data_IF_075877018319
#
_entry.id   IF_075877018319
#
_cell.length_a   1.000
_cell.length_b   1.000
_cell.length_c   1.000
_cell.angle_alpha   90.00
_cell.angle_beta   90.00
_cell.angle_gamma   90.00
#
_symmetry.space_group_name_H-M   'P 1'
#
loop_
_entity.id
_entity.type
_entity.pdbx_description
1 polymer ?
#
# COMPACT_ATOMS: atom_id res chain seq x y z
N UNK A 1 -59.58 -28.71 13.08
CA UNK A 1 -61.16 -28.32 12.36
C UNK A 1 -60.99 -27.01 11.81
N UNK A 2 -61.82 -26.94 10.83
CA UNK A 2 -62.47 -25.96 10.37
C UNK A 2 -61.66 -25.02 9.46
N UNK A 3 -62.05 -24.73 8.55
CA UNK A 3 -62.86 -24.97 7.18
C UNK A 3 -62.27 -23.74 6.36
N UNK A 4 -61.96 -23.81 5.34
CA UNK A 4 -62.51 -22.85 4.16
C UNK A 4 -63.54 -21.75 4.14
N UNK A 5 -63.47 -20.74 3.37
CA UNK A 5 -63.73 -20.60 1.72
C UNK A 5 -63.66 -19.62 1.33
N UNK A 6 -63.73 -19.61 -0.58
CA UNK A 6 -62.83 -18.67 -1.53
C UNK A 6 -64.44 -17.85 -2.00
N UNK A 7 -63.97 -16.53 -2.45
CA UNK A 7 -65.27 -16.09 -3.57
C UNK A 7 -64.68 -15.05 -3.87
N UNK A 8 -64.59 -14.49 -5.48
CA UNK A 8 -65.25 -15.18 -6.27
C UNK A 8 -64.24 -13.63 -7.52
N UNK A 9 -64.24 -14.70 -8.54
CA UNK A 9 -63.93 -13.56 -10.12
C UNK A 9 -65.38 -12.30 -10.41
N UNK A 10 -64.61 -10.94 -10.95
CA UNK A 10 -65.29 -10.26 -11.76
C UNK A 10 -64.61 -9.69 -12.77
N UNK A 11 -64.55 -10.88 -14.08
CA UNK A 11 -64.51 -10.69 -15.14
C UNK A 11 -65.43 -9.23 -15.88
N UNK A 12 -65.08 -8.11 -16.56
CA UNK A 12 -65.28 -7.49 -17.51
C UNK A 12 -64.99 -7.47 -18.73
N UNK A 13 -65.84 -7.67 -19.83
CA UNK A 13 -65.42 -7.34 -21.05
C UNK A 13 -65.34 -6.23 -21.54
N UNK A 14 -64.85 -5.99 -23.42
CA UNK A 14 -64.27 -4.90 -24.10
C UNK A 14 -65.24 -4.19 -24.48
N UNK A 15 -65.18 -2.90 -24.70
CA UNK A 15 -66.01 -1.75 -25.16
C UNK A 15 -65.42 -1.24 -26.84
N UNK A 16 -65.43 -1.73 -27.47
CA UNK A 16 -65.11 -1.29 -29.24
C UNK A 16 -65.71 -0.23 -29.63
N UNK A 17 -64.96 1.03 -30.33
CA UNK A 17 -65.12 2.11 -30.63
C UNK A 17 -63.99 2.82 -31.20
N UNK A 18 -64.12 2.59 -32.35
CA UNK A 18 -63.90 3.72 -33.51
C UNK A 18 -63.15 4.40 -34.02
N UNK A 19 -62.57 4.40 -35.40
CA UNK A 19 -61.45 5.27 -35.97
C UNK A 19 -62.33 5.99 -36.30
N UNK A 20 -61.31 6.96 -36.21
CA UNK A 20 -60.55 8.53 -37.25
C UNK A 20 -59.13 8.80 -37.40
N UNK A 21 -58.93 8.01 -38.89
CA UNK A 21 -57.82 8.83 -39.61
C UNK A 21 -57.87 9.79 -39.25
N UNK A 22 -56.50 10.33 -39.22
CA UNK A 22 -55.59 11.43 -39.53
C UNK A 22 -54.41 11.44 -39.68
N UNK A 23 -54.62 11.51 -41.16
CA UNK A 23 -52.63 11.58 -42.16
C UNK A 23 -52.09 12.73 -41.27
N UNK A 24 -50.94 12.84 -40.87
CA UNK A 24 -50.04 13.71 -40.39
C UNK A 24 -48.39 13.48 -41.59
N UNK A 25 -48.13 14.09 -42.13
CA UNK A 25 -47.02 14.69 -42.74
C UNK A 25 -45.51 14.01 -41.78
N UNK A 26 -44.58 13.12 -42.23
CA UNK A 26 -43.53 12.49 -41.19
C UNK A 26 -42.65 13.73 -41.76
N UNK A 27 -41.94 14.72 -41.06
CA UNK A 27 -41.08 15.17 -41.32
C UNK A 27 -39.41 14.98 -41.13
N UNK A 28 -39.08 14.18 -42.06
CA UNK A 28 -37.49 13.55 -41.57
C UNK A 28 -36.36 14.72 -41.28
N UNK A 29 -36.81 15.06 -39.60
CA UNK A 29 -35.20 15.61 -39.31
C UNK A 29 -34.40 14.96 -39.23
N UNK A 30 -33.23 14.41 -40.39
CA UNK A 30 -31.81 13.66 -40.02
C UNK A 30 -30.63 14.74 -38.97
N UNK A 31 -31.09 14.48 -37.79
CA UNK A 31 -30.39 14.50 -36.94
C UNK A 31 -29.10 14.01 -36.92
N UNK A 32 -28.02 14.63 -37.53
CA UNK A 32 -27.07 14.10 -37.65
C UNK A 32 -25.95 13.99 -36.45
N UNK A 33 -25.99 13.02 -35.34
CA UNK A 33 -25.40 12.63 -34.48
C UNK A 33 -23.76 13.12 -34.57
N UNK A 34 -23.58 13.72 -33.93
CA UNK A 34 -21.53 14.12 -34.36
C UNK A 34 -21.36 13.21 -33.41
N UNK A 35 -20.66 12.11 -33.15
CA UNK A 35 -20.09 11.50 -32.43
C UNK A 35 -18.66 12.23 -32.22
N UNK A 36 -18.62 13.49 -31.17
CA UNK A 36 -17.31 13.27 -31.23
C UNK A 36 -16.27 12.50 -30.06
N UNK A 37 -15.68 12.16 -30.84
CA UNK A 37 -14.80 10.54 -30.02
C UNK A 37 -13.68 12.10 -29.73
N UNK A 38 -14.14 12.06 -28.25
CA UNK A 38 -13.04 12.16 -27.30
C UNK A 38 -11.94 11.63 -27.35
N UNK A 39 -10.64 11.59 -27.69
CA UNK A 39 -9.59 11.02 -27.97
C UNK A 39 -9.15 11.64 -26.60
N UNK A 40 -8.78 10.30 -25.66
CA UNK A 40 -8.60 9.92 -24.68
C UNK A 40 -7.58 10.22 -24.82
N UNK A 41 -6.68 11.83 -24.50
CA UNK A 41 -5.24 12.06 -24.34
C UNK A 41 -5.04 11.38 -23.25
N UNK A 42 -4.05 10.95 -23.77
CA UNK A 42 -2.94 10.10 -22.33
C UNK A 42 -2.21 10.61 -21.62
N UNK A 43 -2.97 11.35 -20.61
CA UNK A 43 -2.19 12.25 -19.79
C UNK A 43 -1.15 11.82 -19.43
N UNK A 44 -0.25 12.21 -19.69
CA UNK A 44 1.09 11.35 -19.18
C UNK A 44 1.25 11.50 -17.70
N UNK A 45 1.48 10.13 -17.09
CA UNK A 45 1.33 10.05 -16.00
C UNK A 45 2.37 10.77 -14.93
N UNK A 46 2.38 12.24 -14.60
CA UNK A 46 3.20 12.73 -13.87
C UNK A 46 4.27 11.88 -12.61
N UNK A 47 3.59 11.06 -12.10
CA UNK A 47 4.30 10.71 -10.88
C UNK A 47 4.38 8.52 -11.39
N UNK A 48 4.46 8.32 -12.78
CA UNK A 48 4.51 7.32 -13.10
C UNK A 48 6.03 6.89 -12.97
N UNK A 49 6.55 5.80 -12.98
CA UNK A 49 8.17 5.55 -12.64
C UNK A 49 8.68 6.03 -11.42
N UNK A 50 7.96 7.29 -11.12
CA UNK A 50 8.53 7.67 -9.78
C UNK A 50 8.78 6.87 -8.57
N UNK A 51 9.50 6.49 -7.05
CA UNK A 51 8.82 5.92 -6.09
C UNK A 51 8.53 7.17 -5.40
N UNK A 52 7.47 6.54 -4.79
CA UNK A 52 6.31 7.31 -4.16
C UNK A 52 6.77 7.91 -2.37
N UNK A 53 7.50 6.89 -2.37
CA UNK A 53 7.69 6.58 -0.67
C UNK A 53 9.05 7.70 -0.41
N UNK A 54 8.81 8.51 0.64
CA UNK A 54 9.72 9.96 0.64
C UNK A 54 10.67 9.14 1.68
N UNK A 55 12.28 9.66 1.69
CA UNK A 55 13.52 9.33 2.59
C UNK A 55 13.09 7.94 2.85
N UNK A 56 13.48 6.86 1.48
CA UNK A 56 13.30 5.20 1.17
C UNK A 56 14.07 4.94 1.95
N UNK A 57 15.42 4.87 2.43
CA UNK A 57 16.54 4.71 2.91
C UNK A 57 16.83 5.46 3.99
N UNK A 58 16.10 6.34 4.83
CA UNK A 58 16.46 6.48 6.01
C UNK A 58 17.28 7.98 6.30
N UNK A 59 17.51 8.39 4.86
CA UNK A 59 18.99 9.35 4.35
C UNK A 59 18.97 10.46 5.42
N UNK A 60 17.71 11.18 5.02
CA UNK A 60 17.40 12.27 6.07
C UNK A 60 17.27 12.37 7.53
N UNK A 61 17.73 11.26 8.08
CA UNK A 61 17.87 11.33 9.37
C UNK A 61 19.64 11.22 10.48
N UNK A 62 20.09 11.33 11.60
CA UNK A 62 20.69 11.06 11.91
C UNK A 62 20.91 9.31 12.42
N UNK A 63 21.45 8.53 11.42
CA UNK A 63 21.40 7.20 12.35
C UNK A 63 22.14 7.25 13.36
N UNK A 64 21.28 6.09 14.08
CA UNK A 64 22.41 5.77 15.31
C UNK A 64 23.52 5.29 15.22
N UNK A 65 24.09 5.53 15.96
CA UNK A 65 26.19 4.88 16.20
C UNK A 65 26.07 4.16 17.06
N UNK A 66 25.48 4.14 18.30
CA UNK A 66 25.62 3.23 19.80
C UNK A 66 24.10 2.24 20.17
N UNK A 67 24.50 1.76 21.22
CA UNK A 67 23.34 0.72 21.69
C UNK A 67 22.02 1.84 22.68
N UNK A 68 20.79 1.71 22.74
CA UNK A 68 20.43 2.29 22.93
C UNK A 68 19.99 3.50 22.83
N UNK A 69 20.76 4.18 21.48
CA UNK A 69 20.21 5.84 20.80
C UNK A 69 18.85 5.44 20.24
N UNK A 70 18.42 6.60 19.63
CA UNK A 70 17.41 6.51 19.00
C UNK A 70 17.47 7.99 17.96
N UNK A 71 17.33 7.25 16.74
CA UNK A 71 17.17 7.97 15.35
C UNK A 71 16.21 8.16 14.73
N UNK A 72 15.44 9.28 15.06
CA UNK A 72 14.17 9.30 14.27
C UNK A 72 14.23 9.90 12.71
N UNK A 73 13.24 9.34 12.07
CA UNK A 73 13.38 9.16 10.30
C UNK A 73 12.50 10.36 9.88
N UNK A 74 13.06 11.42 9.65
CA UNK A 74 12.26 12.95 8.61
C UNK A 74 10.96 12.10 7.81
N UNK A 75 9.93 12.56 7.63
CA UNK A 75 8.73 12.23 6.94
C UNK A 75 8.29 10.61 7.22
N UNK A 76 8.96 9.99 8.48
CA UNK A 76 8.17 8.75 8.87
C UNK A 76 7.59 9.06 10.13
N UNK A 77 6.20 8.80 10.87
CA UNK A 77 5.88 8.32 12.23
C UNK A 77 6.29 7.18 12.67
N UNK A 78 6.95 7.22 13.85
CA UNK A 78 6.99 6.09 15.30
C UNK A 78 5.79 6.22 15.63
N UNK A 79 4.84 4.58 15.35
CA UNK A 79 3.75 4.47 15.69
C UNK A 79 3.73 3.35 17.06
N UNK A 80 4.94 2.64 17.01
CA UNK A 80 4.88 1.61 17.81
C UNK A 80 6.58 1.27 18.30
N UNK A 81 6.78 1.24 19.52
CA UNK A 81 8.38 0.71 19.72
C UNK A 81 8.99 2.17 19.37
N UNK A 82 10.71 1.56 18.76
CA UNK A 82 11.07 2.79 18.59
C UNK A 82 11.86 3.09 16.97
N UNK A 83 10.32 2.64 16.41
CA UNK A 83 10.83 2.92 14.93
C UNK A 83 12.21 4.31 14.24
N UNK A 84 13.45 3.59 14.14
CA UNK A 84 14.23 4.14 14.04
C UNK A 84 15.58 4.23 12.52
N UNK A 85 16.44 5.27 12.67
CA UNK A 85 17.32 4.51 11.38
C UNK A 85 18.66 4.52 12.32
N UNK A 86 19.35 3.53 11.63
CA UNK A 86 20.44 2.67 12.13
C UNK A 86 21.29 3.08 11.34
N UNK A 87 22.70 3.74 11.29
CA UNK A 87 24.03 3.83 10.68
C UNK A 87 24.52 2.70 9.87
N UNK A 88 24.94 2.23 8.80
CA UNK A 88 25.89 1.16 8.97
C UNK A 88 27.39 1.42 9.01
N UNK A 89 27.75 2.08 9.58
CA UNK A 89 28.80 2.45 10.26
C UNK A 89 29.00 2.12 11.70
N UNK A 90 27.42 1.54 11.99
CA UNK A 90 27.41 1.03 13.65
C UNK A 90 28.36 -0.22 14.00
N UNK A 91 28.90 0.13 15.31
CA UNK A 91 29.94 -0.43 15.29
C UNK A 91 30.11 -2.24 15.67
N UNK A 92 28.51 -2.42 16.19
CA UNK A 92 28.49 -4.04 16.86
C UNK A 92 27.69 -4.52 15.67
N UNK A 93 27.88 -4.89 14.30
CA UNK A 93 27.72 -5.72 13.58
C UNK A 93 26.73 -6.16 13.16
N UNK A 94 25.94 -5.36 13.22
CA UNK A 94 23.73 -5.13 12.44
C UNK A 94 24.10 -5.83 10.99
N UNK A 95 24.01 -4.97 10.45
CA UNK A 95 24.02 -4.18 9.18
C UNK A 95 24.93 -3.45 8.82
N UNK A 96 26.28 -4.13 7.88
CA UNK A 96 27.51 -3.29 8.01
C UNK A 96 27.44 -2.95 6.42
N UNK A 97 28.24 -2.13 6.05
CA UNK A 97 28.84 -1.23 4.65
C UNK A 97 29.34 -2.92 3.94
N UNK A 98 29.86 -3.95 4.47
CA UNK A 98 29.87 -5.08 4.38
C UNK A 98 28.84 -6.09 3.71
N UNK A 99 27.86 -5.93 4.92
CA UNK A 99 26.65 -6.88 4.64
C UNK A 99 25.94 -6.85 3.10
N UNK A 100 25.49 -7.55 2.44
CA UNK A 100 24.90 -7.88 1.56
C UNK A 100 23.65 -7.12 1.82
N UNK A 101 23.46 -6.04 0.75
CA UNK A 101 22.11 -5.07 0.37
C UNK A 101 22.34 -4.21 -0.75
N UNK A 102 21.73 -3.03 -0.77
CA UNK A 102 21.48 -2.79 -2.05
C UNK A 102 22.34 -1.65 -2.41
N UNK A 103 22.58 -2.00 -3.40
CA UNK A 103 23.80 -1.17 -4.82
C UNK A 103 23.43 0.52 -4.02
N UNK A 104 22.69 0.73 -3.64
CA UNK A 104 22.64 2.01 -3.99
C UNK A 104 22.20 2.68 -2.06
N UNK A 105 22.87 1.56 -1.46
CA UNK A 105 22.69 2.07 -0.06
C UNK A 105 23.30 3.29 0.41
N UNK A 106 22.96 4.54 1.02
CA UNK A 106 23.33 5.31 1.48
C UNK A 106 24.25 5.25 2.88
N UNK A 107 24.26 6.25 4.52
CA UNK A 107 24.79 6.10 5.03
C UNK A 107 24.33 5.46 6.25
N UNK A 108 22.38 5.33 5.94
CA UNK A 108 21.33 4.68 7.07
C UNK A 108 20.71 3.65 6.44
N UNK A 109 19.79 2.84 7.82
CA UNK A 109 19.10 2.14 7.18
C UNK A 109 18.01 2.02 8.32
N UNK A 110 16.54 1.72 7.88
CA UNK A 110 15.57 1.28 8.70
C UNK A 110 15.69 0.43 9.93
N UNK A 111 15.38 1.08 10.93
CA UNK A 111 15.74 -0.14 11.84
C UNK A 111 15.02 -0.28 13.37
N UNK A 112 14.94 -1.59 14.26
CA UNK A 112 13.71 -1.38 14.41
C UNK A 112 13.94 -1.28 16.46
N UNK A 113 15.56 -0.72 16.50
CA UNK A 113 15.98 -0.72 18.00
C UNK A 113 16.22 -0.96 18.82
N UNK A 114 16.98 -0.89 19.60
CA UNK A 114 17.90 -1.70 21.02
C UNK A 114 17.71 -0.50 22.31
N UNK A 115 16.57 0.25 22.24
CA UNK A 115 15.98 1.29 23.41
C UNK A 115 15.26 0.27 23.97
N UNK A 116 15.20 0.67 25.46
CA UNK A 116 14.13 -0.26 27.01
C UNK A 116 12.47 -0.58 25.57
N UNK A 117 12.29 0.55 25.31
CA UNK A 117 10.50 0.46 24.58
C UNK A 117 10.68 -0.59 23.04
N UNK A 118 12.11 -0.33 22.55
CA UNK A 118 12.02 -1.00 21.48
C UNK A 118 11.90 -3.05 22.42
N UNK A 119 12.54 -2.88 22.88
CA UNK A 119 12.94 -4.09 23.60
C UNK A 119 11.34 -4.42 24.58
N UNK A 120 10.85 -4.27 25.24
CA UNK A 120 9.74 -4.37 25.43
C UNK A 120 8.10 -4.36 24.88
N UNK A 121 8.55 -3.89 23.15
CA UNK A 121 7.16 -3.68 22.32
C UNK A 121 7.27 -4.98 21.54
N UNK A 122 5.88 -5.28 21.15
CA UNK A 122 5.92 -6.96 20.07
C UNK A 122 6.34 -6.50 19.01
N UNK A 123 5.88 -5.40 18.64
CA UNK A 123 7.01 -4.90 16.84
C UNK A 123 7.40 -3.09 17.57
N UNK A 124 8.30 -3.07 16.30
CA UNK A 124 8.45 -1.64 16.37
C UNK A 124 7.81 -1.61 14.87
N UNK A 125 7.16 -0.30 14.76
CA UNK A 125 6.53 -0.02 13.56
C UNK A 125 6.37 1.73 13.36
N UNK A 126 6.63 1.55 12.24
CA UNK A 126 7.11 2.92 11.40
C UNK A 126 5.80 3.30 10.30
N UNK A 127 5.39 4.53 9.95
CA UNK A 127 4.41 4.51 8.88
C UNK A 127 4.76 5.80 8.00
N UNK A 128 4.22 5.76 6.68
CA UNK A 128 4.40 7.16 5.76
C UNK A 128 3.02 6.83 4.99
N UNK A 129 2.07 8.07 5.38
CA UNK A 129 1.00 7.83 4.57
C UNK A 129 1.37 8.77 3.65
N UNK A 130 0.96 8.36 1.98
CA UNK A 130 0.96 9.30 0.79
C UNK A 130 -0.56 9.14 0.21
N UNK A 131 -0.38 10.54 -0.37
CA UNK A 131 -1.88 10.74 -0.88
C UNK A 131 -1.65 10.07 -2.14
N UNK A 132 -2.81 9.73 -3.20
CA UNK A 132 -2.79 9.13 -4.24
C UNK A 132 -3.42 10.40 -5.05
N UNK A 133 -3.43 10.80 -5.93
CA UNK A 133 -3.94 11.60 -7.08
C UNK A 133 -5.17 10.38 -7.68
N UNK A 134 -6.25 10.90 -8.15
CA UNK A 134 -7.64 10.22 -8.67
C UNK A 134 -6.76 9.15 -9.82
N UNK A 135 -5.61 9.32 -10.99
CA UNK A 135 -5.46 9.20 -11.85
C UNK A 135 -4.44 7.61 -11.47
N UNK A 136 -4.16 7.60 -10.11
CA UNK A 136 -3.28 6.47 -9.89
C UNK A 136 -4.16 4.90 -9.99
N UNK A 137 -5.58 5.58 -9.62
CA UNK A 137 -6.80 4.39 -9.46
C UNK A 137 -6.87 3.39 -10.62
N UNK A 138 -6.78 1.98 -10.38
CA UNK A 138 -6.40 0.81 -11.54
C UNK A 138 -4.57 0.78 -11.97
N UNK A 139 -3.74 1.58 -11.56
CA UNK A 139 -2.50 1.32 -12.38
C UNK A 139 -2.37 0.37 -11.64
N UNK A 140 -1.18 -0.15 -12.53
CA UNK A 140 -0.30 -1.15 -12.23
C UNK A 140 0.84 -0.78 -11.30
N UNK A 141 1.11 -1.29 -9.84
CA UNK A 141 2.50 -1.14 -8.27
C UNK A 141 2.80 -1.93 -8.37
N UNK A 142 4.19 -1.61 -8.39
CA UNK A 142 5.38 -2.15 -7.51
C UNK A 142 5.50 -1.94 -6.17
N UNK A 143 5.66 -2.53 -4.85
CA UNK A 143 6.34 -2.40 -3.87
C UNK A 143 7.75 -3.54 -3.72
N UNK A 144 9.00 -2.45 -3.38
CA UNK A 144 9.82 -3.04 -2.91
C UNK A 144 10.94 -2.74 -2.00
N UNK A 145 11.39 -2.98 -1.95
CA UNK A 145 12.93 -2.90 -0.89
C UNK A 145 13.43 -3.79 -0.16
N UNK A 146 15.13 -3.66 -0.03
CA UNK A 146 15.81 -4.61 0.78
C UNK A 146 15.72 -4.92 1.95
N UNK A 147 15.64 -5.87 2.60
CA UNK A 147 15.24 -6.66 3.90
C UNK A 147 15.84 -7.78 4.46
N UNK A 148 16.59 -6.88 5.83
CA UNK A 148 17.69 -7.93 6.53
C UNK A 148 16.29 -8.00 8.21
N UNK A 149 16.68 -9.50 7.90
CA UNK A 149 16.35 -9.90 9.45
C UNK A 149 17.62 -10.34 10.06
N UNK A 150 17.35 -10.60 11.74
CA UNK A 150 18.42 -10.96 12.82
C UNK A 150 18.34 -12.11 13.27
N UNK A 151 19.67 -13.20 14.13
CA UNK A 151 19.15 -14.42 14.02
C UNK A 151 18.55 -14.96 12.63
N UNK A 152 18.36 -16.48 13.38
CA UNK A 152 17.78 -17.34 12.82
C UNK A 152 17.04 -18.09 13.73
N UNK A 153 15.91 -18.69 12.83
CA UNK A 153 14.85 -19.69 13.72
C UNK A 153 14.17 -19.04 14.40
N UNK A 154 13.03 -19.32 15.31
CA UNK A 154 11.52 -19.12 15.28
C UNK A 154 11.97 -17.70 15.80
N UNK A 155 13.14 -17.60 16.66
CA UNK A 155 13.27 -16.40 17.54
C UNK A 155 13.99 -14.94 16.66
N UNK A 156 14.19 -15.29 14.91
CA UNK A 156 15.00 -14.21 14.44
C UNK A 156 13.81 -13.24 14.43
N UNK A 157 14.60 -11.79 14.41
CA UNK A 157 13.67 -10.78 13.90
C UNK A 157 13.58 -10.62 12.70
N UNK A 158 11.95 -10.29 12.31
CA UNK A 158 11.88 -10.42 11.04
C UNK A 158 11.24 -8.83 10.58
N UNK A 159 11.83 -8.69 9.43
CA UNK A 159 11.05 -7.29 8.37
C UNK A 159 10.00 -7.34 7.39
N UNK A 160 8.87 -6.64 7.86
CA UNK A 160 7.76 -6.74 6.93
C UNK A 160 7.74 -5.53 6.24
N UNK A 161 7.38 -4.91 5.41
CA UNK A 161 6.44 -3.55 4.75
C UNK A 161 5.27 -3.72 3.85
N UNK A 162 4.63 -3.22 3.87
CA UNK A 162 3.23 -3.59 3.53
C UNK A 162 2.66 -1.98 3.10
N UNK A 163 2.30 -2.08 1.80
CA UNK A 163 1.49 -0.85 1.81
C UNK A 163 -0.21 -1.17 1.16
N UNK A 164 -0.31 -0.35 2.54
CA UNK A 164 -2.17 -0.23 2.75
C UNK A 164 -2.72 0.65 1.58
N UNK A 165 -3.66 0.58 1.15
CA UNK A 165 -4.68 1.55 -0.33
C UNK A 165 -5.52 1.39 0.40
N UNK A 166 -6.12 3.07 0.59
CA UNK A 166 -7.48 3.32 1.13
C UNK A 166 -7.64 4.05 0.69
N UNK A 167 -9.17 4.35 0.65
CA UNK A 167 -10.70 5.05 0.89
C UNK A 167 -10.21 6.62 1.03
N UNK A 168 -10.94 7.52 1.02
CA UNK A 168 -11.27 8.63 1.55
C UNK A 168 -11.60 8.52 2.92
N UNK A 169 -12.46 7.71 3.74
CA UNK A 169 -13.01 7.21 4.63
C UNK A 169 -11.54 6.55 5.47
N UNK A 170 -10.71 5.78 5.09
CA UNK A 170 -9.31 5.61 5.68
C UNK A 170 -9.72 3.77 5.89
N UNK A 171 -10.90 3.75 5.39
CA UNK A 171 -10.73 2.29 4.75
C UNK A 171 -9.92 1.64 3.89
N UNK A 172 -9.12 0.28 3.94
CA UNK A 172 -8.28 -0.27 3.62
C UNK A 172 -9.06 -1.29 2.55
N UNK A 173 -8.85 -0.72 1.12
CA UNK A 173 -9.50 -1.58 0.39
C UNK A 173 -8.49 -2.87 -0.55
N UNK A 174 -7.27 -2.51 -0.10
CA UNK A 174 -6.01 -3.58 -0.53
C UNK A 174 -4.81 -3.62 0.11
N UNK A 175 -4.28 -4.47 -0.05
CA UNK A 175 -2.61 -4.74 0.69
C UNK A 175 -1.49 -5.36 -0.26
N UNK A 176 -0.50 -4.83 -0.18
CA UNK A 176 0.41 -5.44 -1.01
C UNK A 176 1.26 -5.85 0.15
N UNK A 177 2.09 -6.71 0.23
CA UNK A 177 3.16 -7.22 1.51
C UNK A 177 4.51 -7.78 1.02
N UNK A 178 5.71 -7.42 1.60
CA UNK A 178 6.92 -7.93 1.12
C UNK A 178 7.62 -8.43 2.27
N UNK A 179 8.27 -9.25 2.58
CA UNK A 179 9.08 -9.83 3.45
C UNK A 179 8.36 -10.40 4.49
N UNK A 180 8.69 -10.67 5.95
CA UNK A 180 8.39 -12.07 7.09
C UNK A 180 8.73 -13.27 6.54
N UNK A 181 9.88 -13.63 6.26
CA UNK A 181 10.12 -14.63 5.40
C UNK A 181 11.74 -15.24 6.54
N UNK A 182 11.39 -16.37 6.10
CA UNK A 182 12.92 -16.89 7.19
C UNK A 182 14.05 -17.15 6.34
N UNK A 183 13.88 -17.02 4.89
CA UNK A 183 15.08 -16.96 4.28
C UNK A 183 16.46 -15.66 4.28
N UNK A 184 16.24 -14.91 4.80
CA UNK A 184 16.69 -13.93 5.16
C UNK A 184 17.22 -14.21 6.42
N UNK A 185 18.79 -14.50 6.87
CA UNK A 185 19.59 -14.71 7.75
C UNK A 185 20.77 -14.04 7.96
N UNK A 186 21.27 -14.18 9.22
CA UNK A 186 22.42 -13.18 9.73
C UNK A 186 21.94 -11.59 9.21
N UNK A 187 23.12 -11.05 8.98
CA UNK A 187 23.38 -10.09 9.04
C UNK A 187 23.40 -9.06 7.17
N UNK A 188 22.89 -9.74 6.45
CA UNK A 188 22.66 -9.27 4.64
C UNK A 188 21.24 -8.76 4.70
N UNK A 189 21.12 -8.18 4.08
CA UNK A 189 19.13 -7.66 3.15
C UNK A 189 19.00 -8.13 1.61
N UNK A 190 18.01 -8.85 1.60
CA UNK A 190 17.76 -9.37 0.24
C UNK A 190 16.63 -8.75 -0.11
N UNK A 191 16.57 -8.31 -1.69
CA UNK A 191 15.74 -7.73 -2.52
C UNK A 191 15.01 -8.30 -1.98
N UNK A 192 13.31 -7.80 -1.81
CA UNK A 192 11.99 -8.40 -2.19
C UNK A 192 11.05 -7.53 -2.92
N UNK A 193 9.85 -7.91 -3.94
CA UNK A 193 9.01 -7.14 -4.63
C UNK A 193 8.55 -7.75 -4.55
N UNK A 194 6.66 -7.13 -4.71
CA UNK A 194 5.67 -7.46 -5.29
C UNK A 194 4.75 -6.49 -5.82
N UNK A 195 4.46 -6.99 -6.96
CA UNK A 195 3.55 -6.39 -8.49
C UNK A 195 1.60 -6.57 -7.46
N UNK A 196 1.25 -5.43 -7.69
CA UNK A 196 -0.35 -5.15 -7.73
C UNK A 196 -1.06 -4.41 -8.33
N UNK A 197 -2.54 -3.95 -8.10
CA UNK A 197 -2.82 -3.34 -9.26
C UNK A 197 -3.80 -2.13 -7.84
N UNK A 198 -3.39 -0.79 -8.17
CA UNK A 198 -3.99 0.37 -7.43
C UNK A 198 -5.46 -0.12 -7.62
N UNK A 199 -6.83 -0.32 -6.11
CA UNK A 199 -7.59 -0.91 -6.34
C UNK A 199 -8.56 0.75 -6.62
N UNK A 200 -9.45 0.82 -7.42
CA UNK A 200 -10.61 1.78 -7.35
C UNK A 200 -10.82 2.34 -6.39
N UNK A 201 -11.14 4.04 -5.82
CA UNK A 201 -11.20 4.42 -5.10
C UNK A 201 -10.58 4.75 -3.91
N UNK A 202 -9.44 4.26 -4.11
CA UNK A 202 -7.91 4.43 -3.46
C UNK A 202 -7.72 6.43 -3.63
N UNK A 203 -7.44 6.83 -2.15
CA UNK A 203 -7.13 8.45 -2.27
C UNK A 203 -5.67 8.05 -1.47
N UNK A 204 -5.47 7.17 -1.09
CA UNK A 204 -3.89 7.65 -0.36
C UNK A 204 -3.45 5.91 0.16
N UNK A 205 -2.08 5.96 0.10
CA UNK A 205 -1.20 4.49 0.52
C UNK A 205 -0.60 4.59 1.71
N UNK A 206 -0.76 3.89 2.55
CA UNK A 206 0.08 3.89 3.73
C UNK A 206 1.10 2.67 3.91
N UNK A 207 2.52 3.69 3.79
CA UNK A 207 3.40 2.25 4.20
C UNK A 207 4.23 2.51 5.57
N UNK A 208 3.50 0.80 5.64
CA UNK A 208 4.02 0.23 7.19
C UNK A 208 5.04 -0.72 7.10
N UNK A 209 6.39 -0.52 8.27
CA UNK A 209 7.37 -1.00 8.24
C UNK A 209 7.29 -1.52 9.42
N UNK A 210 7.55 -2.68 9.65
CA UNK A 210 7.39 -3.66 11.09
C UNK A 210 8.45 -4.20 11.19
N UNK A 211 8.98 -4.29 12.55
CA UNK A 211 10.07 -5.23 12.80
C UNK A 211 9.55 -5.97 13.72
N UNK A 212 9.52 -7.45 13.80
CA UNK A 212 8.40 -8.01 14.50
C UNK A 212 10.04 -8.92 15.15
N UNK A 213 9.14 -9.68 16.03
CA UNK A 213 9.94 -10.92 16.86
C UNK A 213 11.20 -10.48 17.33
N UNK A 214 12.13 -11.88 17.99
CA UNK A 214 13.22 -11.65 18.18
C UNK A 214 12.51 -11.47 19.95
N UNK A 215 13.59 -12.24 21.06
CA UNK A 215 13.09 -12.20 22.35
C UNK A 215 12.92 -11.09 23.45
N UNK A 216 14.24 -9.83 22.58
CA UNK A 216 13.90 -8.60 23.52
C UNK A 216 14.00 -7.61 22.35
N UNK A 217 15.59 -7.22 21.87
CA UNK A 217 16.01 -5.57 20.66
C UNK A 217 15.00 -6.45 19.16
N UNK A 218 14.84 -5.37 18.72
CA UNK A 218 14.26 -5.02 16.91
C UNK A 218 15.16 -5.19 16.32
N UNK A 219 16.05 -6.28 16.20
CA UNK A 219 17.22 -5.78 15.16
C UNK A 219 17.27 -6.01 14.13
N UNK A 220 15.85 -5.81 13.00
CA UNK A 220 16.03 -6.69 11.95
C UNK A 220 15.81 -5.05 11.41
N UNK A 221 16.62 -5.11 9.61
CA UNK A 221 16.02 -3.40 9.01
C UNK A 221 15.73 -3.81 8.02
N UNK A 222 15.35 -2.65 7.37
CA UNK A 222 15.03 -2.14 5.95
C UNK A 222 15.73 -1.22 5.10
N UNK A 223 15.70 -0.95 4.07
CA UNK A 223 16.60 0.05 3.40
C UNK A 223 16.47 0.20 1.84
N UNK A 224 16.35 1.18 1.27
CA UNK A 224 16.08 1.65 -0.47
C UNK A 224 14.65 0.97 -0.53
N UNK A 225 13.78 1.51 0.12
CA UNK A 225 11.94 0.66 -0.17
C UNK A 225 11.38 1.56 -0.99
N UNK A 226 10.52 0.85 -1.97
CA UNK A 226 10.22 1.90 -3.04
C UNK A 226 8.71 1.45 -3.40
N UNK A 227 7.83 2.17 -3.82
CA UNK A 227 6.63 2.30 -4.60
C UNK A 227 5.92 3.05 -5.46
N UNK A 228 5.95 2.06 -7.00
CA UNK A 228 6.38 2.64 -8.34
C UNK A 228 4.93 2.47 -8.52
N UNK A 229 4.70 3.46 -9.76
CA UNK A 229 3.46 3.26 -10.20
C UNK A 229 3.79 2.99 -11.78
N UNK A 230 3.11 1.67 -12.40
CA UNK A 230 3.32 1.88 -14.12
C UNK A 230 2.28 2.46 -14.57
#
# INVERSE_FOLDING_TARGET
MNRFHPTATHRRKPTIGVLLARVLAAAIVAAAAVTATAAAGTTACGFCGKNLIKNPGAEAGAGITAVGAFGAVPGWTNEAGQFGAASYTFPNGWFSARSKGSPKRGKNYFFGGTTPEANTAKATIGKQTIKLPAAAAGRKVVLGGWLGNYGSGPTANMTQVRAEFADAAGTVLARLRIGNDTTISGTDMAFRSRKGTVPRGSTQVTIVVTFSNGNNYKLAGADDLSLVLA
#
